data_IF_288342391812
#
_entry.id   IF_288342391812
#
_cell.length_a   1.000
_cell.length_b   1.000
_cell.length_c   1.000
_cell.angle_alpha   90.00
_cell.angle_beta   90.00
_cell.angle_gamma   90.00
#
_symmetry.space_group_name_H-M   'P 1'
#
loop_
_entity.id
_entity.type
_entity.pdbx_description
1 polymer ?
#
# COMPACT_ATOMS: atom_id res chain seq x y z
N UNK A 1 -16.27 10.24 5.08
CA UNK A 1 -15.85 9.39 3.37
C UNK A 1 -14.32 9.07 3.30
N UNK A 2 -13.89 7.73 3.06
CA UNK A 2 -12.67 7.42 3.02
C UNK A 2 -12.01 7.50 1.91
N UNK A 3 -11.07 7.80 1.75
CA UNK A 3 -9.84 8.23 0.75
C UNK A 3 -8.94 7.52 0.47
N UNK A 4 -8.25 6.97 -0.37
CA UNK A 4 -6.27 6.50 -0.72
C UNK A 4 -5.74 7.77 -0.28
N UNK A 5 -5.05 7.63 0.41
CA UNK A 5 -4.37 8.82 0.91
C UNK A 5 -2.85 8.35 0.85
N UNK A 6 -1.92 9.93 0.37
CA UNK A 6 -0.83 9.33 -0.01
C UNK A 6 0.28 10.64 0.64
N UNK A 7 1.24 10.38 1.63
CA UNK A 7 1.52 11.25 2.62
C UNK A 7 2.65 12.31 1.59
N UNK A 8 2.90 13.35 2.49
CA UNK A 8 3.39 14.66 1.70
C UNK A 8 4.73 14.32 1.44
N UNK A 9 5.23 14.09 2.50
CA UNK A 9 6.57 13.58 1.72
C UNK A 9 7.19 12.26 0.79
N UNK A 10 6.06 11.22 1.03
CA UNK A 10 6.30 10.14 -0.01
C UNK A 10 6.22 11.44 -1.40
N UNK A 11 4.72 12.30 -1.48
CA UNK A 11 5.03 13.01 -2.69
C UNK A 11 6.44 13.53 -3.40
N UNK A 12 6.59 14.51 -2.32
CA UNK A 12 8.06 14.95 -2.41
C UNK A 12 9.22 14.08 -2.83
N UNK A 13 9.51 12.89 -2.46
CA UNK A 13 10.22 11.78 -2.98
C UNK A 13 10.47 11.05 -4.16
N UNK A 14 9.04 10.97 -4.75
CA UNK A 14 8.96 10.51 -6.02
C UNK A 14 8.90 11.74 -7.11
N UNK A 15 9.01 12.86 -6.51
CA UNK A 15 8.81 14.06 -7.30
C UNK A 15 9.39 14.26 -8.90
N UNK A 16 10.55 13.75 -8.98
CA UNK A 16 11.17 13.45 -10.39
C UNK A 16 10.19 12.30 -11.34
N UNK A 17 9.97 11.48 -10.84
CA UNK A 17 9.42 10.72 -11.54
C UNK A 17 8.13 10.26 -11.37
N UNK A 18 7.29 11.15 -10.70
CA UNK A 18 5.73 10.57 -10.72
C UNK A 18 4.93 10.96 -12.12
N UNK A 19 5.16 11.96 -12.75
CA UNK A 19 5.08 12.40 -13.79
C UNK A 19 5.68 11.73 -15.12
N UNK A 20 6.89 11.18 -14.90
CA UNK A 20 7.24 10.63 -16.17
C UNK A 20 6.87 9.07 -16.65
N UNK A 21 6.85 8.55 -17.59
CA UNK A 21 6.62 7.30 -18.34
C UNK A 21 7.17 6.13 -17.28
N UNK A 22 6.55 5.17 -16.95
CA UNK A 22 5.09 4.70 -17.32
C UNK A 22 4.40 5.51 -16.11
N UNK A 23 4.78 6.11 -15.29
CA UNK A 23 3.94 6.36 -14.14
C UNK A 23 2.95 7.74 -15.09
N UNK A 24 1.46 7.45 -14.58
CA UNK A 24 0.30 8.49 -15.15
C UNK A 24 -0.46 9.54 -14.20
N UNK A 25 -0.21 8.88 -13.03
CA UNK A 25 -1.31 9.26 -11.85
C UNK A 25 -0.66 8.88 -10.27
N UNK A 26 -1.03 10.09 -9.57
CA UNK A 26 -0.44 10.09 -8.04
C UNK A 26 -0.81 8.57 -7.66
N UNK A 27 -1.46 8.25 -7.84
CA UNK A 27 -2.20 6.31 -7.56
C UNK A 27 -1.30 5.29 -8.09
N UNK A 28 -0.78 5.72 -8.80
CA UNK A 28 0.54 4.72 -9.33
C UNK A 28 1.69 4.42 -8.37
N UNK A 29 2.04 5.84 -7.54
CA UNK A 29 3.16 6.06 -6.42
C UNK A 29 2.18 5.59 -5.50
N UNK A 30 1.02 5.52 -5.22
CA UNK A 30 0.41 5.09 -4.16
C UNK A 30 0.63 3.53 -3.99
N UNK A 31 0.38 3.00 -5.27
CA UNK A 31 0.40 1.58 -5.56
C UNK A 31 1.68 0.84 -4.90
N UNK A 32 2.95 1.40 -5.29
CA UNK A 32 4.48 1.29 -5.69
C UNK A 32 4.37 0.77 -3.99
N UNK A 33 4.18 2.29 -3.02
CA UNK A 33 4.08 2.35 -1.85
C UNK A 33 3.40 1.22 -0.94
N UNK A 34 2.23 1.12 -1.69
CA UNK A 34 1.38 0.21 -0.71
C UNK A 34 1.59 -1.59 -0.91
N UNK A 35 2.10 -1.42 -2.13
CA UNK A 35 3.16 -2.93 -2.69
C UNK A 35 4.40 -3.09 -1.43
N UNK A 36 5.38 -1.84 -1.40
CA UNK A 36 5.94 -1.94 -0.21
C UNK A 36 5.75 -2.75 0.70
N UNK A 37 5.00 -1.85 1.23
CA UNK A 37 4.43 -2.15 2.52
C UNK A 37 3.73 -3.49 3.03
N UNK A 38 2.95 -3.83 1.67
CA UNK A 38 2.57 -5.30 2.02
C UNK A 38 3.40 -6.32 1.61
N UNK A 39 4.44 -6.09 1.14
CA UNK A 39 5.90 -7.04 1.27
C UNK A 39 6.52 -7.15 2.48
N UNK A 40 6.85 -6.31 2.81
CA UNK A 40 7.43 -6.03 3.74
C UNK A 40 7.01 -6.36 5.03
N UNK A 41 5.37 -6.38 5.14
CA UNK A 41 4.70 -5.94 6.42
C UNK A 41 4.81 -4.91 7.20
N UNK A 42 5.69 -3.70 6.64
CA UNK A 42 5.37 -2.46 7.48
C UNK A 42 3.92 -1.81 7.25
N UNK A 43 3.69 -1.28 8.18
CA UNK A 43 2.11 -0.16 8.10
C UNK A 43 2.35 0.86 9.06
N UNK A 44 2.35 2.27 8.61
CA UNK A 44 2.44 3.28 9.53
C UNK A 44 1.10 3.84 9.40
N UNK A 45 0.41 4.09 10.74
CA UNK A 45 -0.58 5.13 10.79
C UNK A 45 -0.49 6.42 10.67
N UNK A 46 -1.40 7.02 9.24
CA UNK A 46 -1.04 8.29 9.17
C UNK A 46 -1.70 9.42 10.39
N UNK A 47 -1.25 9.37 11.66
CA UNK A 47 -1.38 10.56 12.74
C UNK A 47 -1.14 12.12 11.81
N UNK A 48 -2.23 12.92 11.64
CA UNK A 48 -2.30 13.96 11.23
C UNK A 48 -1.44 14.91 11.20
N UNK A 49 -0.53 15.13 12.43
CA UNK A 49 0.42 15.97 12.09
C UNK A 49 1.77 15.69 11.91
N UNK A 50 2.04 14.57 12.46
CA UNK A 50 3.01 13.28 12.37
C UNK A 50 3.71 13.18 10.74
N UNK A 51 2.20 12.57 10.46
CA UNK A 51 2.26 12.34 8.73
C UNK A 51 1.17 12.94 7.94
N UNK A 52 1.87 14.18 7.78
CA UNK A 52 0.46 14.81 6.61
C UNK A 52 0.39 14.11 5.38
N UNK A 53 -0.50 13.84 5.20
CA UNK A 53 -1.47 13.59 3.41
C UNK A 53 -2.28 13.90 3.12
N UNK A 54 -2.13 14.07 1.46
CA UNK A 54 -3.78 14.35 0.66
C UNK A 54 -4.14 12.88 0.06
N UNK A 55 -5.62 13.45 0.37
CA UNK A 55 -6.49 12.29 -0.33
C UNK A 55 -6.15 12.60 -2.11
N UNK A 56 -6.32 11.68 -2.21
CA UNK A 56 -6.17 11.18 -3.68
C UNK A 56 -7.62 11.34 -4.59
N UNK A 57 -7.81 9.94 -4.33
CA UNK A 57 -9.25 9.70 -4.80
C UNK A 57 -10.08 8.74 -3.86
N UNK A 58 -11.60 8.78 -4.12
CA UNK A 58 -12.58 7.48 -3.36
C UNK A 58 -12.46 6.44 -3.68
N UNK A 59 -12.16 5.92 -5.03
CA UNK A 59 -12.71 4.81 -5.41
C UNK A 59 -11.07 4.21 -6.08
N UNK A 60 -10.75 2.94 -6.70
CA UNK A 60 -9.80 2.69 -7.54
C UNK A 60 -9.66 3.23 -8.96
N UNK A 61 -8.65 3.47 -9.09
CA UNK A 61 -8.14 4.57 -10.51
C UNK A 61 -8.86 3.50 -11.83
N UNK A 62 -9.33 3.87 -12.94
CA UNK A 62 -9.24 2.51 -14.23
C UNK A 62 -8.56 1.70 -14.23
N UNK A 63 -7.44 2.16 -14.45
CA UNK A 63 -5.78 1.01 -14.84
C UNK A 63 -6.29 -0.05 -13.33
N UNK A 64 -6.55 0.38 -11.85
CA UNK A 64 -6.36 -0.52 -11.21
C UNK A 64 -7.74 -1.03 -10.80
N UNK A 65 -8.52 -1.00 -11.30
CA UNK A 65 -10.22 -1.33 -10.81
C UNK A 65 -9.86 -2.93 -11.20
N UNK A 66 -9.63 -3.86 -12.15
CA UNK A 66 -9.27 -5.08 -12.26
C UNK A 66 -8.56 -5.35 -11.73
N UNK A 67 -7.44 -5.14 -10.46
CA UNK A 67 -6.88 -5.55 -9.84
C UNK A 67 -7.52 -5.38 -8.30
N UNK A 68 -8.33 -4.09 -8.31
CA UNK A 68 -8.92 -4.26 -6.99
C UNK A 68 -9.25 -5.26 -6.16
N UNK A 69 -9.56 -6.30 -6.39
CA UNK A 69 -10.07 -7.16 -5.29
C UNK A 69 -8.95 -8.35 -4.80
N UNK A 70 -7.69 -7.84 -5.83
CA UNK A 70 -6.42 -9.08 -5.63
C UNK A 70 -5.79 -8.00 -4.56
N UNK A 71 -5.91 -6.78 -4.68
CA UNK A 71 -5.65 -5.28 -3.45
C UNK A 71 -5.81 -5.79 -2.21
N UNK A 72 -7.07 -6.08 -2.07
CA UNK A 72 -7.61 -6.20 -1.00
C UNK A 72 -7.47 -7.31 -0.60
N UNK A 73 -7.66 -8.45 -1.25
CA UNK A 73 -7.04 -10.03 -1.07
C UNK A 73 -5.84 -9.82 0.26
N UNK A 74 -4.52 -9.21 -0.42
CA UNK A 74 -3.42 -8.65 -0.25
C UNK A 74 -3.54 -8.05 1.22
N UNK A 75 -4.02 -7.00 1.19
CA UNK A 75 -4.41 -6.36 2.59
C UNK A 75 -4.65 -7.22 3.69
N UNK A 76 -5.73 -8.13 3.53
CA UNK A 76 -6.32 -9.31 4.45
C UNK A 76 -5.62 -10.15 4.70
N UNK A 77 -4.77 -10.52 3.85
CA UNK A 77 -3.70 -11.68 3.73
C UNK A 77 -2.45 -10.61 5.06
N UNK A 78 -2.33 -9.83 4.67
CA UNK A 78 -1.23 -9.17 5.37
C UNK A 78 -1.67 -8.66 7.22
N UNK A 79 -3.34 -8.62 7.31
CA UNK A 79 -3.49 -8.14 8.25
C UNK A 79 -4.23 -9.77 9.19
N UNK A 80 -4.19 -10.87 8.41
CA UNK A 80 -3.72 -11.87 8.98
C UNK A 80 -2.39 -12.34 9.63
N UNK A 81 -1.92 -12.00 8.96
CA UNK A 81 -0.23 -12.34 9.25
C UNK A 81 0.28 -11.74 10.31
N UNK A 82 -0.10 -10.26 10.33
CA UNK A 82 0.29 -9.43 11.49
C UNK A 82 -0.57 -9.51 12.73
N UNK A 83 -1.73 -10.45 12.94
CA UNK A 83 -2.84 -10.58 14.27
C UNK A 83 -2.33 -12.23 14.41
N UNK A 84 -1.42 -13.17 13.46
CA UNK A 84 -0.84 -14.46 13.83
C UNK A 84 -2.25 -15.13 13.61
N UNK A 85 -3.08 -14.66 13.27
CA UNK A 85 -4.32 -15.69 12.84
C UNK A 85 -4.14 -16.43 11.80
N UNK A 86 -4.47 -18.15 11.67
CA UNK A 86 -3.77 -18.98 10.54
C UNK A 86 -5.38 -18.79 9.81
N UNK A 87 -5.21 -19.38 8.30
CA UNK A 87 -5.84 -19.15 7.40
C UNK A 87 -6.98 -20.45 7.81
N UNK A 88 -7.21 -21.57 8.57
CA UNK A 88 -7.75 -22.38 8.85
C UNK A 88 -8.67 -21.92 9.92
N UNK A 89 -8.43 -21.00 10.66
CA UNK A 89 -9.31 -20.18 11.44
C UNK A 89 -10.72 -19.47 11.11
N UNK A 90 -11.25 -20.41 10.53
CA UNK A 90 -12.38 -19.64 9.63
C UNK A 90 -13.48 -18.80 10.12
N UNK A 91 -13.63 -18.57 11.41
CA UNK A 91 -14.32 -17.62 12.14
C UNK A 91 -13.84 -16.15 12.24
N UNK A 92 -12.41 -16.37 12.99
CA UNK A 92 -11.36 -15.36 13.48
C UNK A 92 -11.33 -14.73 11.40
N UNK A 93 -11.01 -15.49 10.42
CA UNK A 93 -11.09 -15.26 8.85
C UNK A 93 -12.06 -14.20 8.46
N UNK A 94 -13.23 -14.72 8.99
CA UNK A 94 -14.37 -14.09 8.17
C UNK A 94 -14.84 -12.83 9.42
N UNK A 95 -14.08 -12.80 10.29
CA UNK A 95 -14.38 -11.54 11.59
C UNK A 95 -13.65 -10.19 10.76
N UNK A 96 -12.32 -10.98 10.80
CA UNK A 96 -11.12 -9.83 10.52
C UNK A 96 -11.69 -9.06 8.44
N UNK A 97 -11.80 -10.04 7.76
CA UNK A 97 -12.76 -9.79 6.46
C UNK A 97 -13.74 -8.90 6.46
N UNK A 98 -15.22 -9.26 7.47
CA UNK A 98 -16.04 -7.96 7.80
C UNK A 98 -15.49 -6.57 8.19
N UNK A 99 -14.51 -6.84 9.08
CA UNK A 99 -13.92 -5.73 9.49
C UNK A 99 -13.33 -4.57 8.36
N UNK A 100 -12.89 -5.50 7.50
CA UNK A 100 -12.10 -4.57 6.46
C UNK A 100 -12.68 -4.16 5.00
N UNK A 101 -13.67 -5.14 4.50
CA UNK A 101 -14.16 -5.31 3.21
C UNK A 101 -15.52 -5.14 3.50
N UNK A 102 -16.35 -3.98 2.64
CA UNK A 102 -17.74 -3.96 2.48
C UNK A 102 -17.86 -3.89 1.19
N UNK A 103 -19.02 -4.55 0.60
CA UNK A 103 -19.15 -5.07 -0.95
C UNK A 103 -19.66 -3.50 -1.42
N UNK A 104 -20.56 -3.11 -0.54
CA UNK A 104 -21.60 -1.93 -1.03
C UNK A 104 -20.49 -0.50 -0.71
N UNK A 105 -19.43 -0.46 -0.52
CA UNK A 105 -18.76 0.97 -0.53
C UNK A 105 -18.14 0.83 -1.66
N UNK A 106 -18.09 2.02 -2.47
CA UNK A 106 -17.01 2.41 -3.45
C UNK A 106 -16.41 2.02 -4.10
N UNK A 107 -15.19 1.70 -2.69
CA UNK A 107 -14.32 1.36 -3.03
C UNK A 107 -13.80 -0.34 -2.24
N UNK A 108 -14.91 -0.97 -2.38
CA UNK A 108 -15.20 -2.36 -1.70
C UNK A 108 -14.63 -2.67 -0.37
N UNK A 109 -14.01 -1.16 0.54
CA UNK A 109 -13.71 -1.34 1.82
C UNK A 109 -14.30 -0.48 3.09
N UNK A 110 -14.24 -1.00 4.03
CA UNK A 110 -14.75 -0.19 5.22
C UNK A 110 -13.55 0.81 5.54
N UNK A 111 -14.24 1.67 6.85
CA UNK A 111 -13.17 2.51 7.36
C UNK A 111 -12.53 2.14 7.54
N UNK A 112 -11.98 1.41 8.36
CA UNK A 112 -10.92 0.69 9.04
C UNK A 112 -9.70 -0.32 7.93
N UNK A 113 -11.11 -0.58 6.60
CA UNK A 113 -10.18 -1.42 6.06
C UNK A 113 -9.26 0.03 5.13
N UNK A 114 -9.68 1.02 4.63
CA UNK A 114 -9.19 1.62 4.10
C UNK A 114 -8.20 2.77 4.97
N UNK A 115 -7.90 2.57 6.54
CA UNK A 115 -7.27 3.35 7.28
C UNK A 115 -5.97 2.21 7.14
N UNK A 116 -6.43 0.82 7.24
CA UNK A 116 -5.44 -0.05 7.41
C UNK A 116 -4.30 0.08 6.07
N UNK A 117 -5.10 0.14 4.72
CA UNK A 117 -4.37 0.02 3.56
C UNK A 117 -3.68 1.58 3.45
N UNK A 118 -3.79 2.64 3.64
CA UNK A 118 -3.14 3.65 3.89
C UNK A 118 -2.33 3.24 5.02
N UNK A 119 -2.40 2.52 5.59
CA UNK A 119 -1.26 2.71 6.90
C UNK A 119 0.03 1.83 6.07
N UNK A 120 -0.34 0.81 5.33
CA UNK A 120 0.63 -0.23 4.92
C UNK A 120 1.49 1.18 3.57
N UNK A 121 0.51 1.68 2.62
CA UNK A 121 0.85 2.72 1.68
C UNK A 121 2.30 3.76 2.76
N UNK A 122 1.89 4.24 3.79
CA UNK A 122 2.63 5.25 4.55
C UNK A 122 3.77 4.42 4.79
N UNK A 123 4.37 2.84 5.16
CA UNK A 123 5.38 2.50 5.92
C UNK A 123 5.98 1.66 4.67
N UNK A 124 5.28 1.45 3.49
CA UNK A 124 5.78 1.01 2.71
C UNK A 124 6.70 2.12 1.75
N UNK A 125 6.10 3.03 1.95
CA UNK A 125 7.27 4.62 1.29
C UNK A 125 8.76 4.96 2.33
N UNK A 126 8.37 4.35 3.58
CA UNK A 126 9.28 4.48 4.19
C UNK A 126 10.46 3.14 4.48
N UNK A 127 9.60 1.97 3.64
CA UNK A 127 10.75 1.25 3.95
C UNK A 127 11.17 1.38 2.11
N UNK A 128 10.91 2.04 1.31
CA UNK A 128 11.49 2.57 0.23
C UNK A 128 12.50 3.53 0.57
N UNK A 129 12.36 4.41 1.10
CA UNK A 129 13.38 5.51 1.53
C UNK A 129 14.43 5.12 2.29
N UNK A 130 14.03 4.26 3.18
CA UNK A 130 15.45 3.55 4.03
C UNK A 130 16.25 2.56 3.46
N UNK A 131 15.62 1.82 2.07
CA UNK A 131 16.39 0.82 1.20
C UNK A 131 17.25 2.13 0.22
N UNK A 132 16.81 3.09 -0.02
CA UNK A 132 17.69 3.87 -0.90
C UNK A 132 18.51 5.04 -0.25
N UNK A 133 19.58 5.35 -0.76
CA UNK A 133 20.43 6.74 -0.19
C UNK A 133 19.84 7.71 -0.56
N UNK A 134 19.05 7.60 -1.59
CA UNK A 134 18.43 8.82 -2.36
C UNK A 134 17.48 8.30 -3.08
N UNK A 135 16.49 9.69 -3.59
CA UNK A 135 15.32 9.97 -4.09
C UNK A 135 15.75 9.00 -5.84
N UNK A 136 14.65 8.68 -6.10
CA UNK A 136 14.25 8.52 -7.53
C UNK A 136 14.27 9.64 -7.97
N UNK A 137 15.58 9.19 -9.75
CA UNK A 137 15.32 10.58 -10.42
C UNK A 137 15.11 10.12 -11.70
N UNK A 138 14.91 8.84 -12.17
CA UNK A 138 14.12 8.32 -13.73
C UNK A 138 13.60 7.53 -13.32
N UNK A 139 12.39 7.00 -13.89
CA UNK A 139 11.15 6.53 -13.47
C UNK A 139 11.91 4.65 -14.06
N UNK A 140 12.70 4.59 -14.83
CA UNK A 140 13.70 3.06 -15.53
C UNK A 140 14.04 2.30 -14.40
N UNK A 141 15.57 3.32 -13.84
CA UNK A 141 15.94 3.20 -13.04
C UNK A 141 15.38 2.43 -11.49
N UNK A 142 14.36 3.41 -11.30
CA UNK A 142 13.16 3.12 -10.08
C UNK A 142 12.78 2.07 -9.90
N UNK A 143 12.17 1.76 -11.60
CA UNK A 143 11.27 0.59 -11.49
C UNK A 143 12.14 -1.12 -11.74
N UNK A 144 13.54 -0.85 -12.21
CA UNK A 144 14.36 -1.78 -12.36
C UNK A 144 14.81 -2.55 -11.18
N UNK A 145 15.43 -1.51 -9.97
CA UNK A 145 15.42 -1.23 -8.57
C UNK A 145 14.70 -2.03 -7.90
N UNK A 146 13.29 -1.41 -7.55
CA UNK A 146 11.99 -1.43 -7.23
C UNK A 146 11.92 -3.23 -7.02
N UNK A 147 11.38 -3.84 -8.37
CA UNK A 147 11.51 -5.33 -8.42
C UNK A 147 12.32 -6.02 -7.79
N UNK A 148 13.71 -6.14 -7.56
CA UNK A 148 14.44 -6.79 -6.87
C UNK A 148 14.47 -6.34 -5.50
N UNK A 149 13.97 -5.07 -4.85
CA UNK A 149 13.59 -5.11 -3.45
C UNK A 149 12.29 -5.83 -3.14
N UNK A 150 11.07 -5.49 -3.78
CA UNK A 150 10.14 -6.54 -3.53
C UNK A 150 10.39 -7.84 -3.62
N UNK A 151 10.95 -8.37 -4.29
CA UNK A 151 11.37 -9.99 -4.30
C UNK A 151 12.00 -10.33 -3.19
N UNK A 152 13.18 -9.42 -2.37
CA UNK A 152 13.98 -9.41 -1.08
C UNK A 152 13.07 -9.51 -0.27
N UNK A 153 11.88 -8.24 0.24
CA UNK A 153 11.00 -7.95 1.53
C UNK A 153 10.17 -9.10 1.38
N UNK A 154 9.84 -10.23 0.04
CA UNK A 154 8.87 -10.90 0.03
C UNK A 154 9.56 -12.31 0.79
N UNK A 155 10.89 -12.32 0.34
CA UNK A 155 11.74 -13.42 0.78
C UNK A 155 11.95 -13.42 2.28
N UNK A 156 12.36 -12.46 3.14
CA UNK A 156 12.64 -11.88 4.45
C UNK A 156 11.80 -12.51 5.36
N UNK A 157 9.95 -11.95 4.80
CA UNK A 157 8.92 -11.98 5.61
C UNK A 157 8.11 -13.50 5.01
N UNK A 158 9.03 -14.29 4.50
CA UNK A 158 8.33 -15.92 4.30
C UNK A 158 9.82 -16.63 5.41
N UNK A 159 10.65 -15.98 5.56
CA UNK A 159 11.29 -16.35 6.39
C UNK A 159 11.24 -16.17 8.06
N UNK A 160 10.84 -15.46 8.13
CA UNK A 160 10.50 -15.11 10.03
C UNK A 160 9.01 -15.21 10.11
#
# INVERSE_FOLDING_TARGET
>A
MAYFRLRTDAQSWFSEIADAPPFRTKFDVFYLCLLAGLASGRATELAGATHPATDLVEKFVEDYRPASRLIIGLLVTAELRKSGIDVSEKAQVRALFKRLVDSESPNSLTEPGMRRLNAYASGGYEYLAEQRDMKPYTAEEFIQSYTALIGDAIAKAALG
#
